data_IF_596303772541
#
_entry.id   IF_596303772541
#
_cell.length_a   1.000
_cell.length_b   1.000
_cell.length_c   1.000
_cell.angle_alpha   90.00
_cell.angle_beta   90.00
_cell.angle_gamma   90.00
#
_symmetry.space_group_name_H-M   'P 1'
#
loop_
_entity.id
_entity.type
_entity.pdbx_description
1 polymer ?
#
# COMPACT_ATOMS: atom_id res chain seq x y z
N UNK A 1 31.44 9.12 5.64
CA UNK A 1 30.26 8.12 5.37
C UNK A 1 29.49 8.43 3.97
N UNK A 2 30.06 7.92 3.09
CA UNK A 2 29.49 8.49 1.48
C UNK A 2 27.97 7.71 1.40
N UNK A 3 27.17 7.88 1.67
CA UNK A 3 25.89 7.98 0.95
C UNK A 3 26.28 9.04 -0.48
N UNK A 4 26.64 8.35 -1.88
CA UNK A 4 26.52 9.06 -2.79
C UNK A 4 25.50 9.50 -3.06
N UNK A 5 25.58 11.03 -3.81
CA UNK A 5 24.34 11.41 -4.54
C UNK A 5 23.58 10.46 -5.53
N UNK A 6 24.61 9.37 -6.16
CA UNK A 6 23.63 7.92 -6.84
C UNK A 6 23.01 7.31 -6.56
N UNK A 7 22.80 7.56 -4.62
CA UNK A 7 22.14 6.61 -3.95
C UNK A 7 20.65 7.06 -3.80
N UNK A 8 20.98 8.94 -3.29
CA UNK A 8 19.67 9.30 -2.90
C UNK A 8 19.04 9.42 -5.17
N UNK A 9 19.47 9.42 -5.77
CA UNK A 9 18.89 9.04 -7.49
C UNK A 9 18.12 8.34 -7.81
N UNK A 10 18.73 7.24 -7.12
CA UNK A 10 18.02 5.38 -7.59
C UNK A 10 16.87 5.68 -6.42
N UNK A 11 16.84 5.87 -5.15
CA UNK A 11 15.56 5.74 -4.20
C UNK A 11 14.68 6.64 -4.78
N UNK A 12 14.81 7.96 -5.22
CA UNK A 12 14.07 8.73 -5.83
C UNK A 12 13.27 8.24 -7.01
N UNK A 13 13.87 7.73 -7.92
CA UNK A 13 13.30 7.09 -9.15
C UNK A 13 12.16 5.98 -8.69
N UNK A 14 12.88 5.08 -7.44
CA UNK A 14 11.96 3.95 -7.63
C UNK A 14 10.72 4.66 -7.07
N UNK A 15 10.69 5.60 -6.26
CA UNK A 15 9.46 6.17 -5.56
C UNK A 15 8.42 6.59 -6.67
N UNK A 16 8.74 7.23 -8.22
CA UNK A 16 8.07 7.47 -8.81
C UNK A 16 7.13 6.57 -9.84
N UNK A 17 7.77 5.00 -9.74
CA UNK A 17 7.34 4.18 -11.20
C UNK A 17 6.05 3.47 -10.38
N UNK A 18 5.84 3.67 -8.54
CA UNK A 18 4.57 3.19 -8.04
C UNK A 18 3.40 3.28 -8.69
N UNK A 19 2.47 2.19 -8.88
CA UNK A 19 1.08 2.93 -9.04
C UNK A 19 0.23 2.69 -7.66
N UNK A 20 -0.62 3.52 -7.50
CA UNK A 20 -1.51 3.51 -6.44
C UNK A 20 -3.06 3.02 -7.01
N UNK A 21 -3.72 2.23 -6.59
CA UNK A 21 -5.03 2.22 -7.17
C UNK A 21 -6.25 1.72 -6.31
N UNK A 22 -6.78 2.14 -6.46
CA UNK A 22 -8.22 2.24 -5.27
C UNK A 22 -8.89 1.28 -6.05
N UNK A 23 -9.24 0.03 -5.94
CA UNK A 23 -10.14 -1.17 -6.26
C UNK A 23 -11.71 -0.64 -6.05
N UNK A 24 -12.09 0.41 -4.98
CA UNK A 24 -13.46 0.42 -4.91
C UNK A 24 -13.77 0.76 -3.87
N UNK A 25 -15.04 0.72 -3.01
CA UNK A 25 -15.82 0.96 -2.15
C UNK A 25 -16.62 -0.53 -1.69
N UNK A 26 -16.53 -1.15 -1.14
CA UNK A 26 -17.50 -2.42 -0.78
C UNK A 26 -18.71 -1.83 0.40
N UNK A 27 -19.57 -2.39 0.10
CA UNK A 27 -20.80 -1.98 1.16
C UNK A 27 -21.34 -3.09 1.79
N UNK A 28 -20.83 -4.41 1.48
CA UNK A 28 -21.65 -5.63 1.97
C UNK A 28 -21.54 -6.00 3.45
N UNK A 29 -21.18 -5.01 4.25
CA UNK A 29 -21.18 -4.76 5.88
C UNK A 29 -21.07 -2.82 5.89
N UNK A 30 -21.40 -2.26 4.92
CA UNK A 30 -20.62 -1.00 5.74
C UNK A 30 -19.66 -0.35 4.81
N UNK A 31 -18.94 0.25 4.92
CA UNK A 31 -18.18 1.20 4.22
C UNK A 31 -16.64 0.60 4.00
N UNK A 32 -15.99 -0.15 3.07
CA UNK A 32 -15.11 -1.02 3.02
C UNK A 32 -14.22 -0.01 1.66
N UNK A 33 -12.38 0.48 2.07
CA UNK A 33 -11.80 0.58 0.97
C UNK A 33 -10.53 -0.50 0.60
N UNK A 34 -10.53 -0.89 -0.61
CA UNK A 34 -9.73 -1.68 -1.11
C UNK A 34 -8.52 -0.69 -1.60
N UNK A 35 -7.18 -1.14 -1.59
CA UNK A 35 -6.49 -0.71 -2.44
C UNK A 35 -4.78 -1.56 -2.56
N UNK A 36 -4.57 -1.23 -3.85
CA UNK A 36 -3.37 -2.05 -4.37
C UNK A 36 -2.61 -0.56 -4.46
N UNK A 37 -1.80 -1.35 -4.42
CA UNK A 37 0.46 -0.22 -4.37
C UNK A 37 1.05 -1.21 -5.42
N UNK A 38 1.69 -1.10 -6.14
CA UNK A 38 2.16 -1.49 -7.13
C UNK A 38 3.82 -1.79 -6.50
N UNK A 39 5.04 -2.07 -6.50
CA UNK A 39 6.18 -2.41 -6.74
C UNK A 39 6.66 -2.68 -5.10
N UNK A 40 7.95 -3.02 -4.66
CA UNK A 40 8.42 -3.57 -3.30
C UNK A 40 8.43 -2.64 -2.06
N UNK A 41 7.00 -3.57 -1.49
CA UNK A 41 6.71 -2.74 0.13
C UNK A 41 7.83 -1.50 0.64
N UNK A 42 7.64 -0.39 1.02
CA UNK A 42 8.70 0.69 1.57
C UNK A 42 8.86 0.51 3.31
N UNK A 43 9.69 0.23 3.64
CA UNK A 43 9.85 -0.07 5.06
C UNK A 43 10.78 1.36 5.50
N UNK A 44 9.50 2.34 6.48
CA UNK A 44 10.22 3.43 7.57
C UNK A 44 11.50 3.43 7.90
N UNK A 45 12.59 3.55 7.67
CA UNK A 45 13.93 3.49 8.36
C UNK A 45 13.97 4.36 9.94
N UNK A 46 13.90 3.43 10.62
CA UNK A 46 14.02 4.26 12.19
C UNK A 46 14.74 5.32 12.24
N UNK A 47 14.52 6.40 12.96
CA UNK A 47 15.48 7.70 12.86
C UNK A 47 16.50 7.42 13.27
N UNK A 48 17.62 7.70 12.51
CA UNK A 48 19.05 7.21 13.68
C UNK A 48 19.75 8.17 13.71
N UNK A 49 19.65 9.28 13.93
CA UNK A 49 20.29 10.99 14.35
C UNK A 49 19.84 11.68 14.51
N UNK A 50 20.13 12.50 15.61
CA UNK A 50 20.00 13.85 15.72
C UNK A 50 21.31 14.57 15.50
N UNK A 51 21.06 15.27 14.38
CA UNK A 51 22.04 16.18 13.74
C UNK A 51 22.22 17.21 14.25
N UNK A 52 23.42 17.72 15.32
CA UNK A 52 23.68 19.14 15.99
C UNK A 52 24.23 19.72 15.05
N UNK A 53 23.95 21.07 14.01
CA UNK A 53 24.37 21.61 13.44
C UNK A 53 24.10 23.52 14.31
N UNK A 54 25.38 23.45 14.17
CA UNK A 54 25.67 25.01 14.71
C UNK A 54 24.26 25.63 15.86
N UNK A 55 24.20 24.46 17.03
CA UNK A 55 23.39 24.89 18.33
C UNK A 55 22.01 24.07 17.78
N UNK A 56 21.27 23.69 16.45
CA UNK A 56 20.15 23.02 16.51
C UNK A 56 20.11 21.52 16.43
N UNK A 57 19.23 21.35 16.69
CA UNK A 57 18.91 19.54 16.70
C UNK A 57 18.00 19.43 15.35
N UNK A 58 18.87 18.50 14.56
CA UNK A 58 17.99 17.86 13.36
C UNK A 58 17.65 16.73 13.52
N UNK A 59 16.46 16.10 13.13
CA UNK A 59 15.91 15.28 13.26
C UNK A 59 15.47 14.72 11.90
N UNK A 60 16.65 13.81 11.20
CA UNK A 60 16.39 13.67 9.94
C UNK A 60 15.65 12.46 9.77
N UNK A 61 14.81 12.90 9.12
CA UNK A 61 13.90 11.83 8.51
C UNK A 61 13.29 11.42 7.15
N UNK A 62 14.19 10.30 6.86
CA UNK A 62 14.42 9.69 5.32
C UNK A 62 13.45 9.47 4.92
N UNK A 63 12.30 8.63 5.99
CA UNK A 63 10.61 8.63 5.01
C UNK A 63 10.08 9.55 4.44
N UNK A 64 10.50 10.88 5.12
CA UNK A 64 9.29 12.04 5.20
C UNK A 64 9.28 12.39 3.73
N UNK A 65 9.50 12.64 2.75
CA UNK A 65 9.54 12.51 1.22
C UNK A 65 9.13 11.55 0.95
N UNK A 66 9.37 10.10 0.90
CA UNK A 66 8.20 9.15 0.68
C UNK A 66 7.30 9.12 1.02
N UNK A 67 6.59 9.31 2.04
CA UNK A 67 5.36 9.82 3.17
C UNK A 67 4.36 10.90 1.91
N UNK A 68 5.02 11.66 2.15
CA UNK A 68 4.29 13.37 1.16
C UNK A 68 4.02 12.57 -0.03
N UNK A 69 4.95 12.00 -1.01
CA UNK A 69 4.68 11.46 -2.05
C UNK A 69 3.58 10.50 -2.27
N UNK A 70 3.44 9.53 -1.35
CA UNK A 70 2.71 8.45 -1.50
C UNK A 70 0.84 8.97 -1.02
N UNK A 71 1.22 9.82 0.29
CA UNK A 71 0.09 10.49 0.85
C UNK A 71 -0.96 11.10 -0.43
N UNK A 72 0.00 12.08 -0.87
CA UNK A 72 -0.68 12.97 -2.47
C UNK A 72 -1.17 12.59 -3.38
N UNK A 73 -0.32 11.24 -3.32
CA UNK A 73 -0.60 10.54 -4.51
C UNK A 73 -1.86 9.17 -4.11
N UNK A 74 -2.41 9.06 -2.96
CA UNK A 74 -2.98 8.46 -2.64
C UNK A 74 -4.38 9.25 -2.38
N UNK A 75 -4.38 10.58 -1.79
CA UNK A 75 -5.46 11.84 -1.93
C UNK A 75 -5.88 11.94 -3.63
N UNK A 76 -5.19 12.27 -4.19
CA UNK A 76 -5.98 12.24 -5.84
C UNK A 76 -6.29 11.29 -6.27
N UNK A 77 -6.22 9.60 -6.08
CA UNK A 77 -6.88 8.68 -6.25
C UNK A 77 -8.21 8.54 -5.77
N UNK A 78 -7.95 8.68 -4.25
CA UNK A 78 -9.31 8.87 -3.68
C UNK A 78 -10.18 10.19 -3.90
N UNK A 79 -9.73 11.50 -4.23
CA UNK A 79 -10.62 12.27 -4.93
C UNK A 79 -11.16 12.23 -6.66
N UNK A 80 -10.25 10.51 -7.03
CA UNK A 80 -10.63 11.11 -8.47
C UNK A 80 -11.64 9.69 -8.49
N UNK A 81 -11.48 8.76 -7.23
CA UNK A 81 -13.03 8.06 -7.14
C UNK A 81 -14.07 8.43 -6.54
N UNK A 82 -13.86 9.68 -5.85
CA UNK A 82 -15.38 10.47 -5.31
C UNK A 82 -15.22 10.18 -4.10
N UNK A 83 -14.26 9.26 -3.34
CA UNK A 83 -14.71 9.02 -2.18
C UNK A 83 -13.99 10.02 -0.48
N UNK A 84 -13.14 10.43 -1.23
CA UNK A 84 -12.65 11.44 -0.66
C UNK A 84 -12.81 12.74 -0.81
N UNK A 85 -13.66 13.67 -0.14
CA UNK A 85 -14.16 15.07 -0.04
C UNK A 85 -13.05 15.80 0.34
N UNK A 86 -12.27 17.00 -0.51
CA UNK A 86 -11.43 17.75 0.46
C UNK A 86 -11.54 18.13 2.16
N UNK A 87 -12.31 18.29 2.56
CA UNK A 87 -12.41 18.60 3.72
C UNK A 87 -12.63 17.64 4.84
N UNK A 88 -13.37 16.09 4.62
CA UNK A 88 -13.92 15.82 5.42
C UNK A 88 -13.02 13.86 5.39
N UNK A 89 -12.49 13.08 6.29
CA UNK A 89 -12.05 12.21 6.08
C UNK A 89 -12.90 10.78 5.69
N UNK A 90 -12.29 9.65 5.10
CA UNK A 90 -13.69 8.45 4.96
C UNK A 90 -14.08 7.81 5.82
N UNK A 91 -13.05 7.61 6.85
CA UNK A 91 -13.87 6.89 8.42
C UNK A 91 -13.57 7.87 9.30
N UNK A 92 -14.44 8.32 9.78
CA UNK A 92 -14.91 9.72 10.78
C UNK A 92 -15.10 8.55 12.65
N UNK A 93 -15.35 7.47 12.39
CA UNK A 93 -15.96 6.62 13.94
C UNK A 93 -14.72 5.89 14.01
N UNK A 94 -14.68 5.77 15.43
CA UNK A 94 -13.86 4.36 15.81
C UNK A 94 -13.86 3.05 15.79
N UNK A 95 -12.78 2.50 15.84
CA UNK A 95 -13.41 0.95 15.64
C UNK A 95 -13.02 0.88 14.06
N UNK A 96 -12.41 1.61 13.16
CA UNK A 96 -11.47 1.28 11.88
C UNK A 96 -10.39 -0.32 12.33
N UNK A 97 -10.90 -1.66 10.93
CA UNK A 97 -9.53 -2.61 10.92
C UNK A 97 -9.03 -2.19 9.86
N UNK A 98 -7.64 -2.59 9.89
CA UNK A 98 -6.81 -2.53 8.82
C UNK A 98 -5.96 -3.63 8.31
N UNK A 99 -6.48 -4.31 7.47
CA UNK A 99 -5.87 -5.56 6.65
C UNK A 99 -4.61 -4.96 5.76
N UNK A 100 -3.45 -5.50 5.49
CA UNK A 100 -2.54 -5.35 5.29
C UNK A 100 -1.82 -6.14 4.56
N UNK A 101 -1.56 -6.81 3.05
CA UNK A 101 -1.01 -7.56 2.76
C UNK A 101 0.64 -7.14 1.91
N UNK A 102 1.87 -7.37 2.55
CA UNK A 102 2.95 -7.32 2.17
C UNK A 102 3.59 -8.04 1.39
N UNK A 103 3.74 -8.40 -0.05
CA UNK A 103 4.35 -8.74 -1.51
C UNK A 103 5.64 -8.41 -1.18
N UNK A 104 6.92 -9.39 -0.73
CA UNK A 104 8.51 -9.19 -0.70
C UNK A 104 9.47 -9.74 -1.27
N UNK A 105 10.31 -8.88 -2.19
CA UNK A 105 11.18 -10.03 -2.60
C UNK A 105 12.15 -10.40 -1.59
N UNK A 106 12.25 -9.77 -0.53
CA UNK A 106 13.35 -9.66 0.46
C UNK A 106 12.20 -9.44 1.48
N UNK A 107 12.53 -10.93 2.52
CA UNK A 107 11.10 -10.97 3.69
C UNK A 107 12.29 -10.21 5.07
N UNK A 108 13.50 -9.73 5.04
CA UNK A 108 14.10 -9.43 6.02
C UNK A 108 13.61 -8.25 6.10
N UNK A 109 12.67 -7.44 5.73
CA UNK A 109 12.09 -5.71 6.05
C UNK A 109 11.21 -6.27 7.43
N UNK A 110 11.81 -5.17 7.84
CA UNK A 110 10.80 -5.04 9.36
C UNK A 110 9.38 -4.96 9.02
N UNK A 111 8.64 -6.10 9.49
CA UNK A 111 6.96 -5.93 8.94
C UNK A 111 6.50 -4.53 9.90
N UNK A 112 6.67 -4.05 11.11
CA UNK A 112 6.60 -2.85 12.24
C UNK A 112 7.13 -1.38 11.38
N UNK A 113 8.19 -1.48 10.40
CA UNK A 113 8.56 -0.51 9.40
C UNK A 113 7.91 -0.33 8.73
N UNK A 114 7.26 -0.97 8.06
CA UNK A 114 6.29 -1.44 6.83
C UNK A 114 4.87 -0.72 7.54
N UNK A 115 4.51 -1.31 8.28
CA UNK A 115 3.36 -1.02 8.39
C UNK A 115 2.84 0.90 8.93
N UNK A 116 4.08 1.03 9.94
CA UNK A 116 4.17 2.19 10.51
C UNK A 116 4.22 3.29 8.89
N UNK A 117 4.68 3.03 7.77
CA UNK A 117 4.81 3.80 6.92
C UNK A 117 3.18 3.93 6.21
N UNK A 118 2.89 3.16 6.13
CA UNK A 118 1.45 2.98 5.41
C UNK A 118 0.35 3.64 6.66
N UNK A 119 0.41 2.98 8.02
CA UNK A 119 -0.76 4.40 8.26
C UNK A 119 -0.56 5.67 8.39
N UNK A 120 0.83 6.19 8.26
CA UNK A 120 0.95 7.28 8.24
C UNK A 120 0.57 8.20 7.03
N UNK A 121 0.78 7.16 6.02
CA UNK A 121 -0.07 7.11 4.52
C UNK A 121 -1.39 7.25 4.46
N UNK A 122 -1.91 6.70 5.14
CA UNK A 122 -3.62 6.33 4.85
C UNK A 122 -4.10 7.53 5.78
N UNK A 123 -3.36 8.15 7.44
CA UNK A 123 -3.84 9.39 8.16
C UNK A 123 -3.36 10.49 7.13
N UNK A 124 -2.41 10.51 6.61
CA UNK A 124 -1.89 11.95 6.53
C UNK A 124 -2.46 12.05 4.41
N UNK A 125 -3.42 10.80 3.95
CA UNK A 125 -4.09 11.19 3.05
C UNK A 125 -5.71 11.12 3.31
N UNK A 126 -6.11 11.40 4.44
CA UNK A 126 -7.30 11.91 4.76
C UNK A 126 -8.13 10.68 4.99
N UNK A 127 -7.52 9.39 5.01
CA UNK A 127 -8.59 7.61 5.04
C UNK A 127 -8.60 7.68 6.29
N UNK A 128 -8.61 8.28 7.40
CA UNK A 128 -9.26 8.39 8.34
C UNK A 128 -8.48 9.63 9.30
N UNK A 129 -9.14 10.50 10.01
CA UNK A 129 -8.11 11.59 11.17
C UNK A 129 -7.05 11.90 11.99
N UNK A 130 -6.87 10.13 12.67
CA UNK A 130 -6.01 10.11 13.17
C UNK A 130 -6.29 8.68 13.60
N UNK A 131 -4.82 7.84 13.59
CA UNK A 131 -4.25 6.86 13.53
C UNK A 131 -5.04 5.46 15.01
N UNK A 132 -5.47 6.89 15.96
CA UNK A 132 -6.56 6.05 17.53
C UNK A 132 -7.42 5.53 17.02
N UNK A 133 -8.51 5.82 15.48
CA UNK A 133 -9.60 5.20 15.24
C UNK A 133 -9.21 3.96 14.96
N UNK A 134 -8.16 3.30 14.85
CA UNK A 134 -7.51 2.00 14.40
C UNK A 134 -7.70 0.68 15.91
N UNK A 135 -9.29 0.08 15.57
CA UNK A 135 -8.57 -1.26 16.22
C UNK A 135 -8.23 -2.59 16.65
N UNK A 136 -8.13 -2.89 14.98
CA UNK A 136 -7.44 -3.95 14.79
C UNK A 136 -6.45 -3.72 13.93
N UNK A 137 -5.11 -4.50 13.71
CA UNK A 137 -4.63 -4.44 12.56
C UNK A 137 -4.26 -5.30 12.47
N UNK A 138 -4.15 -6.10 10.83
CA UNK A 138 -3.69 -7.58 10.65
C UNK A 138 -2.59 -7.12 9.27
N UNK A 139 -1.74 -7.43 9.96
CA UNK A 139 -0.43 -7.41 9.10
C UNK A 139 -0.08 -8.76 8.31
N UNK A 140 0.57 -8.93 6.94
CA UNK A 140 1.01 -10.48 6.56
C UNK A 140 1.95 -9.58 5.39
N UNK A 141 3.17 -10.69 5.80
CA UNK A 141 4.06 -10.91 4.86
C UNK A 141 3.90 -12.16 3.77
N UNK A 142 3.81 -11.44 2.29
CA UNK A 142 4.15 -13.03 1.17
C UNK A 142 5.00 -12.80 0.59
N UNK A 143 5.90 -13.48 0.19
CA UNK A 143 7.16 -13.57 -0.70
C UNK A 143 6.51 -13.66 -2.36
N UNK A 144 7.00 -12.44 -2.76
CA UNK A 144 6.54 -12.23 -4.34
C UNK A 144 8.06 -11.65 -4.54
N UNK A 145 8.26 -12.04 -6.02
CA UNK A 145 8.68 -11.21 -7.15
C UNK A 145 9.05 -10.14 -7.40
N UNK A 146 7.76 -9.47 -7.37
CA UNK A 146 7.13 -8.29 -8.31
C UNK A 146 6.70 -7.25 -6.85
N UNK A 147 6.81 -7.50 -6.07
CA UNK A 147 6.64 -6.51 -4.91
C UNK A 147 5.41 -6.29 -4.75
N UNK A 148 4.09 -5.86 -3.29
CA UNK A 148 3.34 -5.30 -3.66
C UNK A 148 2.64 -4.86 -2.15
N UNK A 149 1.33 -3.85 -2.14
CA UNK A 149 0.81 -4.14 -0.77
C UNK A 149 -0.48 -3.50 -0.89
N UNK A 150 -1.37 -4.77 -0.56
CA UNK A 150 -2.90 -4.91 -0.65
C UNK A 150 -3.11 -4.23 0.75
N UNK A 151 -4.03 -3.28 0.51
CA UNK A 151 -4.93 -3.38 1.58
C UNK A 151 -6.18 -2.97 1.41
N UNK A 152 -6.91 -3.60 3.34
CA UNK A 152 -8.63 -3.48 2.95
C UNK A 152 -9.04 -2.43 4.64
N UNK A 153 -9.41 -1.54 4.11
CA UNK A 153 -9.44 -0.63 5.55
C UNK A 153 -11.16 -0.31 5.93
N UNK A 154 -11.61 -0.96 6.86
CA UNK A 154 -13.01 -1.37 6.64
C UNK A 154 -13.96 -0.80 8.38
N UNK A 155 -15.01 -0.84 8.85
CA UNK A 155 -15.65 -0.68 10.30
C UNK A 155 -15.30 -2.11 10.52
N UNK A 156 -15.31 -1.89 11.90
CA UNK A 156 -15.13 -3.77 12.04
C UNK A 156 -16.69 -3.70 12.74
N UNK A 157 -17.42 -4.91 12.60
CA UNK A 157 -18.56 -5.42 13.14
C UNK A 157 -18.58 -6.01 14.36
N UNK A 158 -18.57 -4.45 15.51
CA UNK A 158 -19.13 -4.64 16.52
C UNK A 158 -20.10 -5.21 17.22
N UNK A 159 -20.58 -6.18 16.21
CA UNK A 159 -21.73 -6.84 16.82
C UNK A 159 -23.10 -6.28 17.29
N UNK A 160 -23.03 -4.98 17.63
CA UNK A 160 -24.01 -3.80 18.38
C UNK A 160 -25.28 -3.73 16.98
N UNK A 161 -25.15 -3.57 16.21
CA UNK A 161 -26.46 -3.71 15.24
C UNK A 161 -27.34 -4.48 15.03
N UNK A 162 -27.25 -5.57 16.11
CA UNK A 162 -28.55 -6.68 16.90
C UNK A 162 -29.65 -5.61 17.42
N UNK A 163 -29.82 -4.89 17.32
CA UNK A 163 -30.47 -3.66 18.33
C UNK A 163 -31.20 -2.70 17.83
N UNK A 164 -32.08 -3.12 16.71
CA UNK A 164 -32.75 -2.40 15.77
C UNK A 164 -32.90 -0.99 16.18
N UNK A 165 -31.65 -0.05 15.64
CA UNK A 165 -32.08 1.07 15.69
C UNK A 165 -31.14 1.56 14.15
N UNK A 166 -31.97 1.68 13.10
CA UNK A 166 -31.81 2.14 11.64
C UNK A 166 -30.63 3.60 12.15
N UNK A 167 -29.38 3.12 12.11
CA UNK A 167 -28.72 4.53 11.94
C UNK A 167 -29.21 5.08 10.55
N UNK A 168 -29.55 6.59 9.73
CA UNK A 168 -29.59 6.99 8.70
C UNK A 168 -28.86 6.87 8.00
N UNK A 169 -28.38 5.80 6.94
CA UNK A 169 -27.22 5.95 6.09
C UNK A 169 -26.99 6.66 5.42
N UNK A 170 -25.89 7.74 5.38
CA UNK A 170 -25.97 8.85 4.22
C UNK A 170 -25.75 8.61 2.95
N UNK A 171 -26.81 8.95 2.38
CA UNK A 171 -27.00 8.79 1.08
C UNK A 171 -26.24 9.50 0.12
N UNK A 172 -25.10 8.96 -0.30
CA UNK A 172 -24.04 9.24 -1.17
C UNK A 172 -24.65 8.13 -2.43
N UNK A 173 -25.08 8.82 -3.24
CA UNK A 173 -25.41 7.88 -4.15
C UNK A 173 -24.81 7.30 -5.17
N UNK A 174 -24.35 6.13 -5.27
CA UNK A 174 -23.05 5.54 -5.75
C UNK A 174 -23.45 5.02 -7.85
N UNK A 175 -23.95 5.79 -8.28
CA UNK A 175 -24.90 5.50 -9.71
C UNK A 175 -23.75 5.22 -10.54
N UNK A 176 -22.67 4.74 -10.21
CA UNK A 176 -21.76 4.41 -10.86
C UNK A 176 -20.76 2.81 -10.74
N UNK A 177 -20.99 2.03 -10.44
CA UNK A 177 -19.66 0.92 -10.67
C UNK A 177 -19.21 0.81 -11.39
N UNK A 178 -18.07 1.04 -11.59
CA UNK A 178 -17.06 0.12 -12.86
C UNK A 178 -16.42 -1.19 -11.72
N UNK A 179 -16.97 -2.03 -12.67
CA UNK A 179 -17.23 -3.67 -12.27
C UNK A 179 -15.39 -4.06 -13.01
N UNK A 180 -14.26 -3.90 -12.29
CA UNK A 180 -13.26 -4.16 -12.76
C UNK A 180 -12.71 -5.26 -12.59
N UNK A 181 -13.37 -6.55 -13.49
CA UNK A 181 -12.77 -7.92 -13.44
C UNK A 181 -11.18 -8.11 -14.27
N UNK A 182 -10.11 -8.27 -12.49
CA UNK A 182 -9.38 -8.17 -12.61
C UNK A 182 -8.90 -9.60 -12.92
N UNK A 183 -8.71 -9.51 -14.54
CA UNK A 183 -8.14 -11.45 -15.53
C UNK A 183 -6.99 -11.15 -14.22
N UNK A 184 -6.90 -12.80 -13.55
CA UNK A 184 -5.70 -13.28 -13.27
C UNK A 184 -4.63 -13.49 -14.59
N UNK A 185 -3.59 -12.87 -14.40
CA UNK A 185 -2.52 -13.30 -15.61
C UNK A 185 -2.41 -15.00 -15.26
N UNK A 186 -3.42 -15.41 -16.86
CA UNK A 186 -3.62 -16.84 -17.16
C UNK A 186 -1.84 -17.09 -17.50
N UNK A 187 -1.94 -18.86 -17.02
CA UNK A 187 -1.37 -19.28 -17.01
C UNK A 187 -0.20 -19.50 -18.01
N UNK A 188 1.30 -19.17 -17.98
CA UNK A 188 2.14 -19.13 -19.13
C UNK A 188 1.96 -20.76 -20.02
N UNK A 189 2.06 -20.30 -21.53
CA UNK A 189 1.69 -21.63 -22.42
C UNK A 189 3.32 -22.21 -22.19
N UNK A 190 3.54 -23.43 -21.73
CA UNK A 190 4.33 -24.34 -22.20
C UNK A 190 4.81 -24.64 -22.97
N UNK A 191 6.20 -23.49 -23.76
CA UNK A 191 6.43 -23.92 -25.04
C UNK A 191 7.26 -24.85 -25.34
N UNK A 192 8.08 -26.02 -25.87
CA UNK A 192 8.50 -27.34 -25.63
C UNK A 192 10.12 -26.39 -26.25
N UNK A 193 11.20 -27.01 -25.79
CA UNK A 193 12.38 -26.72 -26.27
C UNK A 193 12.19 -27.72 -27.30
N UNK A 194 12.87 -27.08 -28.37
CA UNK A 194 13.70 -27.80 -29.83
C UNK A 194 14.45 -26.69 -30.38
N UNK A 195 15.74 -26.64 -30.61
CA UNK A 195 16.23 -26.44 -31.41
C UNK A 195 17.25 -25.40 -31.33
N UNK A 196 18.37 -26.13 -31.04
CA UNK A 196 19.89 -25.45 -31.00
C UNK A 196 20.83 -26.54 -31.49
N UNK A 197 21.25 -26.62 -32.67
CA UNK A 197 22.31 -27.09 -33.44
C UNK A 197 23.33 -28.14 -32.96
N UNK A 198 23.19 -29.33 -33.73
CA UNK A 198 24.45 -30.43 -33.98
C UNK A 198 25.64 -30.19 -33.86
N UNK A 199 26.78 -30.56 -33.06
CA UNK A 199 27.98 -30.96 -33.55
C UNK A 199 28.57 -32.57 -32.59
N UNK A 200 28.61 -33.12 -33.61
CA UNK A 200 29.36 -34.72 -32.96
C UNK A 200 30.58 -34.32 -33.70
N UNK A 201 31.74 -34.49 -33.09
CA UNK A 201 32.77 -35.77 -33.48
C UNK A 201 32.73 -36.76 -32.78
N UNK A 202 33.19 -37.94 -34.09
CA UNK A 202 33.13 -39.73 -34.00
C UNK A 202 34.35 -39.69 -33.39
N UNK A 203 34.22 -40.79 -32.76
CA UNK A 203 35.48 -41.93 -32.11
C UNK A 203 35.39 -42.89 -32.91
N UNK A 204 36.25 -43.36 -33.66
CA UNK A 204 36.93 -44.85 -34.04
C UNK A 204 38.00 -45.55 -32.87
N UNK A 205 37.00 -46.83 -32.88
CA UNK A 205 38.19 -47.70 -32.65
C UNK A 205 38.59 -48.45 -33.41
#
# INVERSE_FOLDING_TARGET
MPNTRAQRKRSAAGLRNRNITVLGVGETRGVSLQIFISGDPIAQPRPRFAVTRASRTYIYNPAARAKTFFSRKMKQELQETGLASTANPIFTLPGVEVQVQFGLADMSKDLDNMLKFILDVLEDAGVYANDCLVRKIVAEKVQSNTGFTSLSVSYMDLGLFSFGLSLPVPSWSVDSWISVEIAQPSERPKVPLWGLLVKNPTIKL
#
